data_IF_213340804672
#
_entry.id   IF_213340804672
#
_cell.length_a   1.000
_cell.length_b   1.000
_cell.length_c   1.000
_cell.angle_alpha   90.00
_cell.angle_beta   90.00
_cell.angle_gamma   90.00
#
_symmetry.space_group_name_H-M   'P 1'
#
loop_
_entity.id
_entity.type
_entity.pdbx_description
1 polymer ?
#
# COMPACT_ATOMS: atom_id res chain seq x y z
N UNK A 1 4.39 28.43 -36.31
CA UNK A 1 3.06 28.36 -35.02
C UNK A 1 3.12 27.14 -34.44
N UNK A 2 3.33 27.00 -33.35
CA UNK A 2 3.59 26.16 -32.47
C UNK A 2 1.82 25.46 -31.59
N UNK A 3 0.98 25.23 -32.58
CA UNK A 3 0.05 24.95 -31.79
C UNK A 3 0.55 24.18 -30.88
N UNK A 4 -0.03 24.16 -29.35
CA UNK A 4 -0.19 23.49 -28.08
C UNK A 4 -0.77 22.55 -28.40
N UNK A 5 -0.62 20.98 -28.22
CA UNK A 5 -1.54 20.09 -28.17
C UNK A 5 -2.58 19.96 -27.55
N UNK A 6 -4.27 19.63 -27.87
CA UNK A 6 -5.27 20.27 -27.12
C UNK A 6 -5.00 18.76 -26.18
N UNK A 7 -5.86 19.20 -25.36
CA UNK A 7 -5.51 17.83 -23.97
C UNK A 7 -5.89 16.65 -24.29
N UNK A 8 -6.69 16.75 -25.20
CA UNK A 8 -7.07 15.29 -26.01
C UNK A 8 -6.60 14.99 -26.95
N UNK A 9 -5.82 15.02 -27.48
CA UNK A 9 -4.65 14.70 -28.36
C UNK A 9 -3.27 14.55 -27.19
N UNK A 10 -2.87 15.06 -26.71
CA UNK A 10 -2.15 15.16 -25.77
C UNK A 10 -2.35 13.85 -25.05
N UNK A 11 -3.32 13.08 -24.74
CA UNK A 11 -4.35 11.90 -23.87
C UNK A 11 -4.08 10.74 -25.15
N UNK A 12 -4.48 10.90 -26.17
CA UNK A 12 -4.27 9.79 -27.15
C UNK A 12 -3.05 9.56 -27.47
N UNK A 13 -2.02 10.37 -27.52
CA UNK A 13 -0.74 10.53 -27.77
C UNK A 13 -0.27 9.76 -26.51
N UNK A 14 -0.18 9.97 -25.21
CA UNK A 14 -0.03 9.29 -24.45
C UNK A 14 -0.42 7.92 -24.33
N UNK A 15 -2.00 7.35 -24.28
CA UNK A 15 -2.32 6.07 -24.52
C UNK A 15 -1.66 5.64 -26.03
N UNK A 16 -1.79 5.80 -27.36
CA UNK A 16 -1.34 4.81 -27.89
C UNK A 16 0.36 4.86 -27.84
N UNK A 17 0.86 6.16 -28.77
CA UNK A 17 2.29 6.22 -29.06
C UNK A 17 3.77 6.00 -28.06
N UNK A 18 2.99 6.50 -26.52
CA UNK A 18 3.74 6.43 -25.54
C UNK A 18 3.80 5.19 -24.93
N UNK A 19 2.57 4.37 -24.97
CA UNK A 19 2.64 3.04 -24.49
C UNK A 19 3.22 2.01 -25.41
N UNK A 20 3.71 1.92 -26.47
CA UNK A 20 3.40 0.79 -27.70
C UNK A 20 5.55 1.63 -27.28
N UNK A 21 5.85 2.98 -27.22
CA UNK A 21 7.31 2.81 -27.26
C UNK A 21 7.82 2.23 -25.89
N UNK A 22 7.02 2.28 -24.78
CA UNK A 22 7.86 2.20 -23.55
C UNK A 22 7.67 0.54 -24.10
N UNK A 23 6.91 -0.53 -24.07
CA UNK A 23 6.95 -1.68 -24.34
C UNK A 23 7.75 -2.26 -25.40
N UNK A 24 7.88 -1.58 -26.65
CA UNK A 24 8.64 -1.93 -27.56
C UNK A 24 10.61 -1.71 -27.15
N UNK A 25 10.22 -0.45 -25.96
CA UNK A 25 12.20 -0.09 -25.55
C UNK A 25 11.92 -1.55 -24.64
N UNK A 26 11.25 -1.58 -23.52
CA UNK A 26 11.42 -3.03 -22.85
C UNK A 26 11.77 -4.62 -23.82
N UNK A 27 10.92 -4.69 -24.74
CA UNK A 27 11.22 -5.81 -25.56
C UNK A 27 12.58 -5.48 -26.43
N UNK A 28 13.28 -4.43 -26.68
CA UNK A 28 14.16 -4.21 -27.43
C UNK A 28 15.43 -4.66 -26.39
N UNK A 29 15.15 -3.89 -25.02
CA UNK A 29 16.37 -4.65 -23.62
C UNK A 29 16.33 -6.06 -23.50
N UNK A 30 15.16 -6.38 -23.59
CA UNK A 30 14.86 -7.98 -23.58
C UNK A 30 15.75 -8.89 -24.38
N UNK A 31 15.45 -8.20 -25.57
CA UNK A 31 15.97 -9.09 -26.89
C UNK A 31 17.56 -8.91 -26.57
N UNK A 32 18.13 -7.66 -26.42
CA UNK A 32 19.68 -7.25 -26.72
C UNK A 32 20.05 -7.31 -25.46
N UNK A 33 19.66 -8.20 -24.30
CA UNK A 33 20.03 -7.53 -23.34
C UNK A 33 21.72 -7.65 -22.82
N UNK A 34 22.22 -8.43 -23.19
CA UNK A 34 24.00 -8.88 -23.28
C UNK A 34 24.40 -7.51 -23.35
N UNK A 35 23.69 -6.78 -24.23
CA UNK A 35 24.07 -5.46 -25.03
C UNK A 35 23.87 -4.54 -24.84
N UNK A 36 22.85 -4.28 -23.96
CA UNK A 36 22.26 -3.48 -22.82
C UNK A 36 21.71 -3.08 -22.00
N UNK A 37 22.43 -3.94 -21.19
CA UNK A 37 22.16 -4.31 -19.44
C UNK A 37 23.36 -2.88 -18.87
N UNK A 38 24.17 -2.84 -19.21
CA UNK A 38 25.22 -1.58 -18.79
C UNK A 38 24.04 -0.37 -18.55
N UNK A 39 23.17 -0.19 -19.00
CA UNK A 39 22.29 0.73 -19.24
C UNK A 39 20.78 0.78 -18.16
N UNK A 40 20.59 -0.26 -17.67
CA UNK A 40 19.42 -0.45 -16.77
C UNK A 40 18.87 0.69 -16.19
N UNK A 41 19.76 1.32 -15.24
CA UNK A 41 19.71 2.67 -14.54
C UNK A 41 19.21 3.53 -15.38
N UNK A 42 19.53 3.94 -16.70
CA UNK A 42 18.42 4.55 -17.79
C UNK A 42 17.49 4.52 -17.73
N UNK A 43 16.90 2.88 -18.18
CA UNK A 43 15.77 2.29 -18.48
C UNK A 43 14.77 2.50 -16.95
N UNK A 44 15.65 2.02 -15.98
CA UNK A 44 14.81 2.25 -14.69
C UNK A 44 14.69 3.75 -14.17
N UNK A 45 15.47 4.71 -14.54
CA UNK A 45 15.04 6.13 -14.46
C UNK A 45 14.01 6.65 -15.14
N UNK A 46 14.00 6.44 -16.59
CA UNK A 46 12.89 6.64 -17.73
C UNK A 46 11.61 6.49 -16.95
N UNK A 47 11.59 4.60 -16.53
CA UNK A 47 10.39 4.67 -15.94
C UNK A 47 9.79 4.98 -14.52
N UNK A 48 10.93 5.24 -13.44
CA UNK A 48 10.77 5.91 -12.77
C UNK A 48 9.60 7.54 -12.66
N UNK A 49 10.20 7.91 -14.23
CA UNK A 49 10.10 9.50 -14.05
C UNK A 49 8.54 9.06 -14.76
N UNK A 50 8.03 8.21 -15.41
CA UNK A 50 7.08 7.97 -15.74
C UNK A 50 5.88 7.80 -14.78
N UNK A 51 6.39 6.90 -14.37
CA UNK A 51 5.25 6.32 -12.44
C UNK A 51 5.35 7.32 -11.70
N UNK A 52 5.94 8.72 -11.49
CA UNK A 52 5.62 9.89 -10.50
C UNK A 52 4.79 10.97 -11.48
N UNK A 53 4.35 10.61 -12.71
CA UNK A 53 3.46 11.89 -13.51
C UNK A 53 2.23 11.80 -12.55
N UNK A 54 1.90 13.20 -12.92
CA UNK A 54 0.39 13.54 -12.32
C UNK A 54 -1.01 12.75 -12.61
N UNK A 55 -0.33 11.98 -14.02
CA UNK A 55 -1.61 11.34 -14.84
C UNK A 55 -1.73 9.81 -13.86
N UNK A 56 -2.54 9.58 -13.65
CA UNK A 56 -2.73 7.80 -13.10
C UNK A 56 -2.43 7.15 -14.48
N UNK A 57 -3.17 7.19 -15.80
CA UNK A 57 -2.89 6.12 -16.35
C UNK A 57 -1.34 6.18 -17.13
N UNK A 58 -0.82 7.46 -16.69
CA UNK A 58 0.77 7.07 -17.36
C UNK A 58 1.51 6.24 -16.43
N UNK A 59 1.21 6.70 -15.11
CA UNK A 59 1.64 6.12 -13.32
C UNK A 59 1.19 4.35 -13.43
N UNK A 60 0.41 4.06 -13.59
CA UNK A 60 0.08 2.53 -14.51
C UNK A 60 0.38 2.15 -15.23
N UNK A 61 0.88 2.42 -16.52
CA UNK A 61 1.37 1.96 -17.94
C UNK A 61 3.14 1.72 -17.28
N UNK A 62 3.81 3.01 -16.49
CA UNK A 62 5.01 2.84 -16.17
C UNK A 62 5.32 2.03 -15.56
N UNK A 63 4.46 1.66 -14.18
CA UNK A 63 4.45 0.62 -13.26
C UNK A 63 4.25 -0.73 -14.00
N UNK A 64 3.65 -1.00 -15.12
CA UNK A 64 3.43 -2.42 -15.74
C UNK A 64 4.51 -3.00 -16.54
N UNK A 65 5.07 -1.68 -17.45
CA UNK A 65 6.15 -1.88 -17.99
C UNK A 65 7.60 -2.22 -17.14
N UNK A 66 7.68 -1.36 -15.92
CA UNK A 66 8.41 -1.52 -14.79
C UNK A 66 8.73 -3.42 -14.40
N UNK A 67 7.05 -3.67 -14.19
CA UNK A 67 6.53 -5.12 -13.84
C UNK A 67 7.25 -6.30 -14.83
N UNK A 68 7.17 -5.59 -16.80
CA UNK A 68 7.36 -6.72 -17.51
C UNK A 68 8.77 -6.40 -17.45
N UNK A 69 9.69 -5.50 -17.40
CA UNK A 69 11.30 -5.45 -17.06
C UNK A 69 11.53 -6.65 -16.58
N UNK A 70 11.03 -6.97 -15.34
CA UNK A 70 11.74 -7.44 -14.45
C UNK A 70 11.12 -8.73 -14.55
N UNK A 71 9.91 -9.18 -14.80
CA UNK A 71 9.52 -10.55 -14.85
C UNK A 71 10.16 -11.42 -16.60
N UNK A 72 10.73 -10.38 -17.39
CA UNK A 72 10.77 -10.85 -18.70
C UNK A 72 12.85 -11.50 -18.56
N UNK A 73 13.14 -10.83 -17.94
CA UNK A 73 14.72 -10.42 -17.95
C UNK A 73 14.88 -10.98 -16.32
N UNK A 74 14.12 -11.69 -14.93
CA UNK A 74 14.47 -12.05 -13.90
C UNK A 74 15.78 -13.41 -14.11
N UNK A 75 15.37 -14.11 -14.70
CA UNK A 75 16.78 -15.15 -14.72
C UNK A 75 18.29 -14.83 -15.48
N UNK A 76 18.27 -13.53 -16.17
CA UNK A 76 19.44 -12.97 -16.78
C UNK A 76 20.42 -11.89 -15.71
N UNK A 77 19.46 -11.31 -14.64
CA UNK A 77 19.82 -10.50 -13.58
C UNK A 77 21.16 -11.32 -12.64
N UNK A 78 21.85 -10.25 -12.57
CA UNK A 78 22.96 -10.61 -11.79
C UNK A 78 22.67 -9.76 -10.77
N UNK A 79 23.28 -9.69 -9.11
CA UNK A 79 23.63 -9.14 -7.86
C UNK A 79 23.54 -7.46 -8.14
N UNK A 80 24.40 -7.27 -9.08
CA UNK A 80 23.90 -5.75 -9.37
C UNK A 80 23.26 -5.24 -10.22
N UNK A 81 22.55 -6.02 -10.95
CA UNK A 81 21.32 -5.71 -11.61
C UNK A 81 20.14 -5.81 -10.21
N UNK A 82 19.84 -6.17 -9.54
CA UNK A 82 19.00 -6.54 -8.63
C UNK A 82 19.35 -5.30 -7.67
N UNK A 83 20.23 -4.80 -6.99
CA UNK A 83 20.82 -3.11 -6.18
C UNK A 83 20.20 -2.25 -7.35
N UNK A 84 20.30 -2.31 -8.43
CA UNK A 84 20.01 -1.44 -9.53
C UNK A 84 17.96 -1.38 -8.88
N UNK A 85 17.63 -2.36 -9.23
CA UNK A 85 16.27 -2.94 -9.47
C UNK A 85 15.41 -2.41 -8.27
N UNK A 86 15.71 -2.48 -7.15
CA UNK A 86 15.60 -2.27 -5.66
C UNK A 86 15.51 -0.90 -5.24
N UNK A 87 16.84 -0.37 -5.89
CA UNK A 87 17.07 1.23 -5.65
C UNK A 87 16.25 1.89 -6.32
N UNK A 88 15.76 1.27 -7.70
CA UNK A 88 14.66 2.18 -8.17
C UNK A 88 13.28 2.34 -7.08
N UNK A 89 13.12 1.14 -6.81
CA UNK A 89 11.94 1.44 -5.63
C UNK A 89 12.10 1.97 -4.51
N UNK A 90 13.53 2.06 -4.07
CA UNK A 90 13.91 3.09 -3.04
C UNK A 90 13.41 4.44 -3.55
N UNK A 91 13.95 4.90 -4.65
CA UNK A 91 13.74 5.94 -5.02
C UNK A 91 12.07 6.22 -5.63
N UNK A 92 11.42 5.46 -6.02
CA UNK A 92 9.81 5.06 -6.27
C UNK A 92 9.32 5.84 -4.48
N UNK A 93 9.53 4.79 -3.72
CA UNK A 93 8.91 5.00 -2.49
C UNK A 93 9.09 6.27 -2.11
N UNK A 94 10.25 6.68 -1.85
CA UNK A 94 10.73 7.81 -1.34
C UNK A 94 10.34 8.96 -2.03
N UNK A 95 10.10 9.06 -3.34
CA UNK A 95 9.25 10.22 -4.00
C UNK A 95 7.57 10.25 -4.45
N UNK A 96 7.25 8.96 -3.69
CA UNK A 96 5.46 9.02 -3.55
C UNK A 96 5.45 9.62 -2.30
N UNK A 97 6.03 9.21 -0.75
CA UNK A 97 5.60 9.15 -0.06
C UNK A 97 5.03 10.73 0.43
N UNK A 98 3.85 11.00 0.78
CA UNK A 98 2.79 12.07 0.93
C UNK A 98 3.49 12.60 2.14
N UNK A 99 4.80 12.58 2.96
CA UNK A 99 4.91 13.63 4.18
C UNK A 99 4.51 15.07 4.58
N UNK A 100 3.76 15.46 3.49
CA UNK A 100 3.10 16.89 3.33
C UNK A 100 2.17 16.55 3.98
N UNK A 101 0.96 15.38 4.17
CA UNK A 101 0.14 15.26 4.65
C UNK A 101 0.38 15.83 6.49
N UNK A 102 1.31 15.66 7.24
CA UNK A 102 1.59 15.87 8.46
C UNK A 102 2.11 17.35 8.82
N UNK A 103 2.37 18.43 7.33
CA UNK A 103 2.69 19.63 7.09
C UNK A 103 1.48 20.28 7.33
N UNK A 104 0.80 19.94 6.07
CA UNK A 104 -0.23 20.28 5.03
C UNK A 104 -1.30 21.27 6.09
N UNK A 105 -1.83 20.74 6.78
CA UNK A 105 -2.69 21.20 7.94
C UNK A 105 -2.27 22.74 8.32
N UNK A 106 -0.75 23.07 8.80
CA UNK A 106 -0.20 24.14 9.25
C UNK A 106 0.34 24.77 8.07
N UNK A 107 0.38 24.53 6.91
CA UNK A 107 1.08 25.71 5.65
C UNK A 107 0.07 26.34 5.94
N UNK A 108 0.55 27.50 5.73
CA UNK A 108 -0.22 28.41 4.96
C UNK A 108 0.11 28.69 3.28
N UNK A 109 -1.01 28.89 2.65
CA UNK A 109 -0.56 29.01 0.95
C UNK A 109 0.29 29.70 0.82
N UNK A 110 1.75 29.89 0.83
CA UNK A 110 2.75 31.47 -0.09
C UNK A 110 4.42 30.73 0.14
N UNK A 111 4.70 29.69 1.10
CA UNK A 111 6.25 29.41 0.99
C UNK A 111 6.43 28.21 0.16
N UNK A 112 7.74 28.90 -0.44
CA UNK A 112 7.66 27.99 -1.46
C UNK A 112 8.80 26.36 -0.51
N UNK A 113 8.63 25.33 -0.75
CA UNK A 113 9.32 24.27 0.33
C UNK A 113 10.97 24.39 0.25
N UNK A 114 11.61 25.23 0.95
CA UNK A 114 13.30 25.20 1.34
C UNK A 114 13.28 23.68 1.82
N UNK A 115 13.84 23.22 0.96
CA UNK A 115 14.90 21.72 1.51
C UNK A 115 15.38 22.50 2.98
N UNK A 116 15.08 21.79 4.17
CA UNK A 116 15.56 21.46 5.56
C UNK A 116 17.06 20.99 5.19
N UNK A 117 18.34 20.99 4.81
CA UNK A 117 19.46 20.48 5.49
C UNK A 117 19.70 20.49 7.04
N UNK A 118 19.37 19.12 7.48
CA UNK A 118 19.88 18.77 9.26
C UNK A 118 21.37 19.43 8.91
N UNK A 119 21.40 20.18 9.94
CA UNK A 119 22.79 20.53 10.41
C UNK A 119 22.40 21.05 11.90
N UNK A 120 23.72 20.61 13.09
CA UNK A 120 22.75 20.42 14.03
C UNK A 120 22.87 21.70 15.21
N UNK A 121 22.46 21.26 16.28
CA UNK A 121 21.86 22.22 17.31
C UNK A 121 23.17 22.64 18.46
N UNK A 122 23.67 23.90 18.02
CA UNK A 122 23.91 24.38 19.58
C UNK A 122 23.60 25.67 20.29
N UNK A 123 23.06 25.59 21.27
CA UNK A 123 22.39 26.64 21.71
C UNK A 123 22.52 27.89 22.31
N UNK A 124 22.09 29.00 22.06
CA UNK A 124 22.22 30.19 23.13
C UNK A 124 20.95 30.90 22.95
N UNK A 125 20.71 31.50 24.29
CA UNK A 125 20.01 32.77 24.58
C UNK A 125 20.54 34.16 24.63
N UNK A 126 20.66 35.26 24.56
CA UNK A 126 19.27 35.99 25.29
C UNK A 126 19.56 37.34 24.36
N UNK A 127 18.52 38.77 25.03
CA UNK A 127 17.34 39.20 24.17
C UNK A 127 17.81 41.03 23.90
N UNK A 128 17.32 40.98 22.94
CA UNK A 128 17.00 43.05 22.55
C UNK A 128 16.32 43.52 21.80
N UNK A 129 14.92 43.71 21.90
CA UNK A 129 14.33 44.97 21.09
C UNK A 129 15.04 46.23 21.33
N UNK A 130 14.76 47.52 20.92
CA UNK A 130 13.71 47.65 20.28
C UNK A 130 12.86 48.70 19.00
N UNK A 131 12.19 48.28 18.13
CA UNK A 131 11.44 49.10 17.44
C UNK A 131 11.58 50.50 16.68
N UNK A 132 11.12 50.64 15.86
CA UNK A 132 10.91 51.63 14.86
C UNK A 132 9.92 51.31 14.02
N UNK A 133 8.40 52.20 13.98
CA UNK A 133 7.68 52.42 12.84
C UNK A 133 7.07 53.92 13.18
N UNK A 134 7.12 54.76 12.31
CA UNK A 134 6.12 54.97 10.96
C UNK A 134 6.36 55.61 9.86
N UNK A 135 6.04 55.58 8.57
CA UNK A 135 4.43 56.27 8.17
C UNK A 135 4.59 56.18 6.69
N UNK A 136 2.72 56.00 6.19
CA UNK A 136 2.09 56.51 5.29
C UNK A 136 3.24 56.30 3.54
N UNK A 137 1.99 55.93 2.71
CA UNK A 137 2.15 56.30 1.25
C UNK A 137 0.67 55.53 0.42
N UNK A 138 -0.68 56.03 0.41
CA UNK A 138 -1.41 55.41 -0.22
C UNK A 138 -0.65 55.39 -1.69
N UNK A 139 -1.67 54.31 -2.36
CA UNK A 139 -2.18 54.44 -3.63
C UNK A 139 -3.14 53.08 -4.04
N UNK A 140 -4.76 53.79 -4.28
CA UNK A 140 -5.66 52.93 -4.97
C UNK A 140 -5.42 52.86 -6.72
N UNK A 141 -5.36 51.36 -7.19
CA UNK A 141 -6.11 51.16 -7.92
C UNK A 141 -6.80 50.20 -8.23
N UNK A 142 -8.10 50.02 -8.28
CA UNK A 142 -8.73 48.68 -9.30
C UNK A 142 -8.79 49.27 -10.59
N UNK A 143 -9.10 48.07 -11.37
CA UNK A 143 -9.94 47.83 -12.22
C UNK A 143 -10.39 46.38 -12.11
N UNK A 144 -11.40 45.85 -12.41
CA UNK A 144 -12.68 46.11 -12.94
C UNK A 144 -13.44 44.39 -12.82
N UNK A 145 -15.00 44.37 -12.56
CA UNK A 145 -15.57 42.97 -12.47
C UNK A 145 -15.90 42.69 -13.76
N UNK A 146 -15.46 41.91 -14.72
CA UNK A 146 -16.50 41.58 -15.67
C UNK A 146 -16.22 40.17 -15.29
N UNK A 147 -18.01 39.54 -15.63
CA UNK A 147 -18.64 38.33 -15.20
C UNK A 147 -17.85 37.53 -15.84
N UNK A 148 -17.77 36.16 -15.53
CA UNK A 148 -17.93 35.16 -16.60
C UNK A 148 -18.33 33.77 -15.93
N UNK A 149 -19.24 32.78 -16.86
CA UNK A 149 -19.92 32.21 -16.48
C UNK A 149 -19.39 31.35 -16.00
N UNK A 150 -20.16 29.73 -14.46
CA UNK A 150 -20.01 28.86 -14.58
C UNK A 150 -19.73 27.59 -15.11
N UNK A 151 -18.71 27.31 -15.63
CA UNK A 151 -18.23 25.74 -15.85
C UNK A 151 -17.97 25.34 -14.58
N UNK A 152 -18.56 24.63 -14.37
CA UNK A 152 -18.30 23.76 -12.90
C UNK A 152 -17.30 22.58 -14.07
N UNK A 153 -15.75 22.60 -13.79
CA UNK A 153 -15.20 21.65 -14.41
C UNK A 153 -15.15 19.85 -13.30
N UNK A 154 -15.83 19.32 -13.72
CA UNK A 154 -15.98 18.29 -13.25
C UNK A 154 -14.70 17.34 -13.00
N UNK A 155 -14.24 17.04 -11.63
CA UNK A 155 -12.93 15.86 -11.18
C UNK A 155 -13.18 14.66 -12.15
N UNK A 156 -11.96 15.00 -12.73
CA UNK A 156 -11.15 13.67 -13.12
C UNK A 156 -11.67 12.45 -12.59
N UNK A 157 -11.98 11.24 -12.50
CA UNK A 157 -12.49 9.80 -11.96
C UNK A 157 -11.32 9.33 -11.23
N UNK A 158 -10.40 9.79 -10.51
CA UNK A 158 -8.96 9.28 -9.82
C UNK A 158 -9.42 9.40 -8.63
N UNK A 159 -10.84 9.33 -8.36
CA UNK A 159 -11.19 9.61 -6.32
C UNK A 159 -11.57 8.60 -5.65
N UNK A 160 -11.57 7.26 -6.58
CA UNK A 160 -11.98 5.82 -6.32
C UNK A 160 -11.18 5.22 -5.13
N UNK A 161 -9.78 5.62 -4.69
CA UNK A 161 -8.87 4.68 -4.48
C UNK A 161 -8.30 5.20 -2.92
N UNK A 162 -9.15 6.29 -2.65
CA UNK A 162 -9.27 7.40 -1.27
C UNK A 162 -10.24 7.93 -0.92
N UNK A 163 -11.90 7.66 -1.81
CA UNK A 163 -12.40 8.03 -1.00
C UNK A 163 -13.25 6.55 -0.57
N UNK A 164 -13.88 6.36 0.40
CA UNK A 164 -15.20 5.57 1.23
C UNK A 164 -15.38 6.40 2.34
N UNK A 165 -16.31 6.87 2.17
CA UNK A 165 -17.93 6.58 3.84
C UNK A 165 -19.26 7.25 3.00
N UNK A 166 -20.25 6.05 3.63
CA UNK A 166 -21.65 6.89 3.33
C UNK A 166 -21.82 7.21 4.38
N UNK A 167 -22.44 8.62 4.64
CA UNK A 167 -22.64 9.59 5.89
C UNK A 167 -23.77 9.19 5.94
N UNK A 168 -24.55 9.30 7.53
CA UNK A 168 -25.34 9.50 8.49
C UNK A 168 -25.80 11.05 7.79
N UNK A 169 -27.09 11.33 7.45
CA UNK A 169 -27.66 12.38 7.27
C UNK A 169 -27.01 13.49 7.96
N UNK A 170 -26.82 14.61 7.72
CA UNK A 170 -26.96 15.89 8.80
C UNK A 170 -25.36 15.86 9.52
N UNK A 171 -24.75 16.25 8.15
CA UNK A 171 -23.62 17.23 8.78
C UNK A 171 -23.03 18.07 7.07
N UNK A 172 -24.04 18.49 6.16
CA UNK A 172 -24.00 19.29 5.47
C UNK A 172 -22.75 20.61 6.01
N UNK A 173 -22.01 20.49 5.67
CA UNK A 173 -21.17 22.11 6.01
C UNK A 173 -21.63 23.15 4.23
N UNK A 174 -21.01 24.55 4.79
CA UNK A 174 -21.23 25.21 3.78
C UNK A 174 -19.71 25.10 3.03
N UNK A 175 -19.76 25.36 2.06
CA UNK A 175 -18.35 25.19 1.06
C UNK A 175 -17.28 26.01 1.61
N UNK A 176 -16.14 25.52 1.99
CA UNK A 176 -14.95 25.89 2.07
C UNK A 176 -14.17 26.61 1.00
N UNK A 177 -14.31 28.13 0.95
CA UNK A 177 -13.81 28.83 -0.51
C UNK A 177 -12.15 28.13 -0.43
N UNK A 178 -11.79 26.87 -1.16
CA UNK A 178 -10.44 26.65 -1.17
C UNK A 178 -9.83 27.37 -2.20
N UNK A 179 -8.58 27.76 -2.40
CA UNK A 179 -8.41 28.54 -3.29
C UNK A 179 -7.78 27.35 -4.44
N UNK A 180 -7.30 28.07 -5.55
CA UNK A 180 -6.67 27.28 -6.50
C UNK A 180 -5.84 26.78 -6.22
N UNK A 181 -4.61 27.27 -5.83
CA UNK A 181 -3.31 26.78 -5.84
C UNK A 181 -3.20 25.84 -4.49
N UNK A 182 -3.94 25.53 -3.78
CA UNK A 182 -4.48 25.29 -2.64
C UNK A 182 -4.69 24.10 -2.26
N UNK A 183 -6.18 23.74 -3.24
CA UNK A 183 -6.73 22.67 -4.71
C UNK A 183 -5.30 21.99 -5.09
N UNK A 184 -4.72 22.58 -6.04
CA UNK A 184 -3.27 22.03 -6.33
C UNK A 184 -2.59 21.19 -5.69
N UNK A 185 -2.67 21.92 -4.47
CA UNK A 185 -1.26 21.48 -3.61
C UNK A 185 -2.31 19.83 -2.55
N UNK A 186 -3.06 19.87 -2.50
CA UNK A 186 -3.78 18.76 -1.83
C UNK A 186 -3.87 17.72 -3.01
N UNK A 187 -4.13 18.01 -4.06
CA UNK A 187 -4.34 17.36 -5.44
C UNK A 187 -2.93 16.40 -5.60
N UNK A 188 -1.98 17.18 -5.22
CA UNK A 188 -0.69 16.88 -5.39
C UNK A 188 0.02 15.88 -4.20
N UNK A 189 -1.01 15.98 -3.11
CA UNK A 189 -0.20 15.06 -1.76
C UNK A 189 -1.49 13.47 -2.02
N UNK A 190 -2.61 13.76 -2.87
CA UNK A 190 -3.65 12.71 -3.23
C UNK A 190 -2.69 12.04 -4.50
N UNK A 191 -2.74 12.50 -5.40
CA UNK A 191 -1.14 11.84 -6.38
C UNK A 191 -0.84 10.90 -5.69
N UNK A 192 0.31 11.53 -4.52
CA UNK A 192 1.61 10.66 -4.03
C UNK A 192 0.79 9.24 -2.77
N UNK A 193 -0.06 9.71 -2.42
CA UNK A 193 -0.68 8.27 -1.67
C UNK A 193 -1.59 7.04 -2.58
N UNK A 194 -1.94 8.13 -3.95
CA UNK A 194 -2.60 7.14 -4.65
C UNK A 194 -0.91 6.03 -5.04
N UNK A 195 0.26 6.67 -6.29
CA UNK A 195 1.25 6.42 -6.05
C UNK A 195 2.35 5.48 -5.01
N UNK A 196 2.15 5.67 -4.10
CA UNK A 196 2.34 5.25 -3.05
C UNK A 196 1.61 3.41 -2.88
N UNK A 197 0.11 3.46 -3.18
CA UNK A 197 -0.61 2.48 -3.26
C UNK A 197 0.09 1.13 -4.18
N UNK A 198 -0.10 1.74 -5.30
CA UNK A 198 0.38 1.50 -6.71
C UNK A 198 1.79 1.22 -6.28
N UNK A 199 2.91 1.70 -5.45
CA UNK A 199 4.04 1.00 -5.59
C UNK A 199 4.21 -0.41 -4.95
N UNK A 200 3.23 -0.39 -3.64
CA UNK A 200 2.78 -1.64 -2.87
C UNK A 200 2.56 -2.69 -3.30
N UNK A 201 1.09 -2.54 -4.52
CA UNK A 201 0.70 -3.12 -5.28
C UNK A 201 1.63 -4.05 -6.38
N UNK A 202 2.55 -3.31 -6.98
CA UNK A 202 3.77 -3.42 -7.88
C UNK A 202 4.52 -4.28 -6.92
N UNK A 203 5.33 -4.06 -5.70
CA UNK A 203 6.18 -4.82 -4.97
C UNK A 203 5.15 -6.26 -4.62
N UNK A 204 4.22 -6.11 -4.53
CA UNK A 204 3.25 -7.87 -4.17
C UNK A 204 2.60 -8.46 -5.07
N UNK A 205 2.75 -7.93 -6.38
CA UNK A 205 2.71 -8.65 -7.38
C UNK A 205 3.79 -9.00 -7.87
N UNK A 206 5.25 -8.67 -8.16
CA UNK A 206 6.28 -8.58 -8.52
C UNK A 206 7.01 -9.92 -7.40
N UNK A 207 6.25 -9.83 -6.17
CA UNK A 207 7.55 -10.44 -5.07
C UNK A 207 6.27 -11.95 -4.30
N UNK A 208 5.23 -11.96 -5.44
CA UNK A 208 4.71 -13.23 -5.27
C UNK A 208 5.06 -14.29 -6.52
N UNK A 209 5.95 -13.19 -7.17
CA UNK A 209 5.82 -14.86 -8.15
C UNK A 209 7.65 -15.50 -7.78
N UNK A 210 7.05 -16.61 -7.89
CA UNK A 210 8.12 -17.73 -7.69
C UNK A 210 9.82 -17.37 -8.79
N UNK A 211 9.97 -16.81 -10.04
CA UNK A 211 10.77 -17.19 -10.46
C UNK A 211 11.58 -15.29 -10.05
N UNK A 212 10.57 -14.37 -9.61
CA UNK A 212 11.21 -13.13 -9.24
C UNK A 212 11.83 -13.53 -7.84
N UNK A 213 10.91 -13.89 -6.69
CA UNK A 213 11.65 -14.40 -5.11
C UNK A 213 12.34 -15.25 -5.43
N UNK A 214 12.67 -16.21 -6.60
CA UNK A 214 13.99 -17.34 -6.36
C UNK A 214 14.85 -16.72 -6.63
N UNK A 215 15.43 -15.26 -7.55
CA UNK A 215 16.50 -15.25 -8.11
C UNK A 215 16.81 -13.20 -7.04
N UNK A 216 16.27 -12.82 -6.62
CA UNK A 216 16.49 -11.59 -5.39
C UNK A 216 17.85 -12.51 -4.87
N UNK A 217 18.72 -11.31 -4.20
CA UNK A 217 19.38 -11.96 -2.96
C UNK A 217 18.25 -11.60 -1.84
N UNK A 218 18.68 -12.11 -0.94
CA UNK A 218 18.57 -11.81 0.64
C UNK A 218 18.82 -10.35 1.18
N UNK A 219 19.60 -9.41 0.74
CA UNK A 219 20.02 -8.25 1.21
C UNK A 219 18.78 -7.27 0.22
N UNK A 220 18.61 -7.79 -0.82
CA UNK A 220 17.86 -6.64 -1.69
C UNK A 220 16.30 -6.92 -1.51
N UNK A 221 15.93 -8.28 -0.98
CA UNK A 221 14.90 -8.27 -0.30
C UNK A 221 14.55 -8.33 0.52
N UNK A 222 15.67 -7.45 2.26
CA UNK A 222 15.53 -7.33 3.46
C UNK A 222 15.22 -5.54 3.02
N UNK A 223 15.96 -5.02 2.28
CA UNK A 223 15.64 -3.21 1.77
C UNK A 223 14.51 -3.25 1.44
N UNK A 224 13.55 -3.94 0.48
CA UNK A 224 12.40 -3.91 0.16
C UNK A 224 11.31 -4.05 0.99
N UNK A 225 11.82 -4.82 1.78
CA UNK A 225 10.65 -4.98 3.54
C UNK A 225 11.21 -4.07 4.01
N UNK A 226 11.65 -2.72 4.43
CA UNK A 226 12.25 -1.75 4.78
C UNK A 226 11.43 -0.75 4.61
N UNK A 227 10.91 -0.69 3.37
CA UNK A 227 10.37 -0.12 2.43
C UNK A 227 8.37 0.33 2.76
N UNK A 228 8.39 -1.19 2.83
CA UNK A 228 7.39 -1.83 3.11
C UNK A 228 6.84 -1.54 4.66
N UNK A 229 7.84 -1.76 5.56
CA UNK A 229 7.90 -1.22 6.27
C UNK A 229 7.44 -0.16 7.18
N UNK A 230 8.06 0.91 6.45
CA UNK A 230 8.24 2.26 6.33
C UNK A 230 7.11 2.94 6.05
N UNK A 231 6.43 2.58 4.57
CA UNK A 231 5.10 2.79 4.10
C UNK A 231 3.88 2.27 5.17
N UNK A 232 3.51 1.45 5.76
CA UNK A 232 2.99 0.62 7.00
C UNK A 232 3.09 1.56 7.93
N UNK A 233 3.98 2.15 8.77
CA UNK A 233 4.62 3.01 9.56
C UNK A 233 3.90 4.37 9.31
N UNK A 234 4.07 4.84 8.19
CA UNK A 234 3.70 6.02 7.89
C UNK A 234 2.39 6.05 7.90
N UNK A 235 1.69 5.17 6.95
CA UNK A 235 0.05 5.21 7.38
C UNK A 235 -0.80 4.72 8.43
N UNK A 236 0.19 4.25 9.50
CA UNK A 236 -0.35 3.90 10.57
C UNK A 236 -0.15 5.01 11.59
N UNK A 237 0.72 5.79 11.63
CA UNK A 237 0.66 6.62 12.17
C UNK A 237 0.02 8.54 12.11
N UNK A 238 -0.37 8.34 10.67
CA UNK A 238 -1.86 8.91 9.98
C UNK A 238 -2.83 8.92 10.56
N UNK A 239 -3.66 7.19 10.42
CA UNK A 239 -4.46 7.06 10.81
C UNK A 239 -4.52 7.48 12.44
N UNK A 240 -3.83 6.92 12.76
CA UNK A 240 -3.52 7.61 13.89
C UNK A 240 -3.72 9.04 14.85
N UNK A 241 -3.50 9.21 13.80
CA UNK A 241 -3.64 11.44 14.23
C UNK A 241 -5.00 11.72 14.03
N UNK A 242 -6.23 11.47 14.36
CA UNK A 242 -6.90 11.98 14.38
C UNK A 242 -7.27 13.77 14.03
N UNK A 243 -6.72 14.26 15.62
CA UNK A 243 -6.64 16.12 15.16
C UNK A 243 -6.07 16.49 13.92
N UNK A 244 -5.38 15.61 13.58
CA UNK A 244 -4.71 16.21 12.19
C UNK A 244 -5.67 16.21 10.95
N UNK A 245 -5.95 14.48 10.67
CA UNK A 245 -6.88 14.28 9.69
C UNK A 245 -8.37 15.73 10.24
N UNK A 246 -9.04 15.29 11.39
CA UNK A 246 -10.27 16.38 11.32
C UNK A 246 -9.56 17.70 10.87
N UNK A 247 -8.26 18.21 11.37
CA UNK A 247 -7.99 19.57 10.90
C UNK A 247 -7.91 19.79 9.05
N UNK A 248 -7.42 18.71 8.50
CA UNK A 248 -6.88 18.98 6.99
C UNK A 248 -8.75 18.63 6.36
N UNK A 249 -9.83 17.99 7.04
CA UNK A 249 -11.13 17.97 6.77
C UNK A 249 -11.61 19.39 6.82
N UNK A 250 -11.51 19.93 7.78
CA UNK A 250 -12.01 20.95 7.94
C UNK A 250 -11.69 22.25 7.15
N UNK A 251 -10.15 21.85 7.09
CA UNK A 251 -9.84 23.07 5.43
C UNK A 251 -10.50 22.51 3.99
N UNK A 252 -10.56 21.66 4.00
CA UNK A 252 -11.41 21.00 2.50
C UNK A 252 -10.35 20.15 1.59
N UNK A 253 -10.17 19.60 2.40
CA UNK A 253 -8.79 18.34 2.12
C UNK A 253 -9.75 17.38 0.89
N UNK A 254 -10.37 16.80 1.60
CA UNK A 254 -11.15 15.98 1.30
C UNK A 254 -12.89 16.27 1.69
N UNK A 255 -13.42 15.76 1.28
CA UNK A 255 -15.11 15.35 1.43
C UNK A 255 -15.63 15.04 2.92
N UNK A 256 -14.10 14.06 3.38
CA UNK A 256 -14.40 13.53 4.88
C UNK A 256 -13.25 13.33 5.01
N UNK A 257 -13.06 12.83 6.76
CA UNK A 257 -11.82 13.15 7.17
C UNK A 257 -10.70 11.87 6.65
N UNK A 258 -9.72 12.30 6.21
CA UNK A 258 -8.63 11.44 5.29
C UNK A 258 -8.28 10.56 5.51
N UNK A 259 -7.82 9.44 4.96
CA UNK A 259 -7.60 7.93 5.44
C UNK A 259 -6.34 7.06 4.78
N UNK A 260 -5.54 6.01 5.36
CA UNK A 260 -5.03 5.29 4.20
C UNK A 260 -4.82 4.12 4.96
N UNK A 261 -5.77 3.67 5.10
CA UNK A 261 -6.61 2.60 5.45
C UNK A 261 -5.73 1.47 4.43
N UNK A 262 -6.27 1.41 2.72
CA UNK A 262 -6.07 0.82 1.66
C UNK A 262 -3.93 0.46 2.25
N UNK A 263 -3.82 1.96 2.22
CA UNK A 263 -2.15 1.60 2.64
C UNK A 263 -1.37 1.12 3.38
N UNK A 264 -2.21 1.06 4.61
CA UNK A 264 -1.77 0.48 5.78
C UNK A 264 -2.35 -0.81 5.90
N UNK A 265 -3.45 -1.35 5.41
CA UNK A 265 -3.34 -2.80 5.36
C UNK A 265 -2.85 -3.38 4.06
N UNK A 266 -2.58 -2.85 2.92
CA UNK A 266 -1.92 -3.50 1.68
C UNK A 266 -0.88 -3.40 2.08
N UNK A 267 0.29 -2.28 2.69
CA UNK A 267 1.41 -2.75 3.08
C UNK A 267 1.74 -4.05 4.19
N UNK A 268 1.12 -3.57 5.37
CA UNK A 268 1.10 -4.70 6.14
C UNK A 268 0.72 -5.79 5.54
N UNK A 269 -0.17 -6.31 4.89
CA UNK A 269 -0.51 -7.52 4.02
C UNK A 269 1.15 -7.85 3.20
N UNK A 270 1.64 -7.38 2.43
CA UNK A 270 2.58 -7.50 1.58
C UNK A 270 4.05 -7.75 1.91
N UNK A 271 3.91 -6.83 3.44
CA UNK A 271 5.09 -7.16 4.47
C UNK A 271 5.43 -8.43 5.18
N UNK A 272 3.99 -9.06 5.36
CA UNK A 272 3.86 -10.24 6.17
C UNK A 272 3.85 -11.22 5.31
N UNK A 273 3.44 -11.32 4.00
CA UNK A 273 3.62 -12.45 3.10
C UNK A 273 4.70 -12.44 2.65
N UNK A 274 5.65 -11.63 2.00
CA UNK A 274 7.26 -11.95 1.48
C UNK A 274 7.89 -12.08 3.41
N UNK A 275 7.71 -12.01 4.39
CA UNK A 275 8.58 -11.99 5.82
C UNK A 275 8.32 -14.04 6.16
N UNK A 276 6.96 -14.13 5.64
CA UNK A 276 6.33 -15.41 5.73
C UNK A 276 7.18 -16.37 4.96
N UNK A 277 6.94 -15.68 3.29
CA UNK A 277 7.70 -16.29 2.84
C UNK A 277 9.07 -17.20 2.69
N UNK A 278 10.24 -15.64 3.18
CA UNK A 278 11.60 -15.83 3.43
C UNK A 278 11.72 -16.85 5.03
N UNK A 279 10.49 -16.73 5.78
CA UNK A 279 10.93 -17.57 7.21
C UNK A 279 10.61 -19.61 6.46
N UNK A 280 9.87 -19.52 6.25
CA UNK A 280 9.45 -20.71 5.20
C UNK A 280 10.67 -21.63 4.30
N UNK A 281 11.53 -20.72 3.61
CA UNK A 281 12.71 -20.83 2.87
C UNK A 281 13.97 -21.63 3.25
N UNK A 282 14.23 -22.82 3.12
CA UNK A 282 14.98 -23.53 3.21
C UNK A 282 16.55 -23.48 2.61
N UNK A 283 16.25 -22.51 1.62
CA UNK A 283 17.96 -22.14 0.87
C UNK A 283 19.07 -21.38 1.74
N UNK A 284 20.06 -21.81 1.91
CA UNK A 284 21.13 -21.73 2.84
C UNK A 284 21.32 -19.80 2.69
N UNK A 285 21.10 -19.12 1.50
CA UNK A 285 21.27 -17.86 2.12
C UNK A 285 20.16 -17.14 2.62
N UNK A 286 19.01 -17.67 3.05
CA UNK A 286 17.48 -17.49 3.45
C UNK A 286 17.41 -17.90 5.31
N UNK A 287 17.84 -18.69 5.42
CA UNK A 287 18.31 -19.42 6.44
C UNK A 287 18.96 -18.75 7.41
N UNK A 288 20.46 -18.03 6.40
CA UNK A 288 21.49 -16.69 7.42
C UNK A 288 20.41 -15.72 7.63
N UNK A 289 19.39 -15.68 7.02
CA UNK A 289 18.79 -14.13 7.38
C UNK A 289 17.43 -14.72 7.85
N UNK A 290 17.36 -15.54 8.82
CA UNK A 290 15.87 -16.35 9.52
C UNK A 290 15.71 -15.28 10.85
N UNK A 291 17.16 -15.13 11.65
CA UNK A 291 16.59 -14.77 12.50
C UNK A 291 16.67 -13.15 12.38
N UNK A 292 16.91 -12.07 11.52
CA UNK A 292 16.44 -11.05 11.32
C UNK A 292 14.57 -10.98 10.69
N UNK A 293 14.61 -11.80 10.03
CA UNK A 293 13.17 -12.30 9.51
C UNK A 293 11.84 -12.76 10.57
N UNK A 294 12.51 -13.48 11.82
CA UNK A 294 11.58 -13.40 12.87
C UNK A 294 11.50 -12.14 13.43
N UNK A 295 12.44 -11.68 13.95
CA UNK A 295 12.88 -10.11 14.59
C UNK A 295 11.63 -9.25 14.19
N UNK A 296 11.55 -9.35 12.71
CA UNK A 296 10.48 -8.53 12.14
C UNK A 296 9.14 -8.63 12.31
N UNK A 297 9.12 -10.50 11.98
CA UNK A 297 7.93 -11.01 11.64
C UNK A 297 7.15 -11.11 12.70
N UNK A 298 7.52 -11.55 14.14
CA UNK A 298 6.71 -11.89 15.21
C UNK A 298 6.34 -10.77 15.85
N UNK A 299 7.00 -9.83 15.86
CA UNK A 299 6.31 -8.37 16.28
C UNK A 299 5.36 -7.47 15.93
N UNK A 300 5.47 -7.90 14.48
CA UNK A 300 4.75 -7.20 13.44
C UNK A 300 2.98 -8.08 13.18
N UNK A 301 2.85 -9.63 13.41
CA UNK A 301 1.63 -10.11 13.52
C UNK A 301 0.92 -10.02 14.52
N UNK A 302 2.14 -10.00 16.14
CA UNK A 302 1.58 -9.68 17.57
C UNK A 302 0.73 -8.40 17.26
N UNK A 303 1.45 -7.36 16.90
CA UNK A 303 0.85 -5.68 16.67
C UNK A 303 -1.06 -5.91 15.95
N UNK A 304 -0.46 -6.46 14.93
CA UNK A 304 -1.92 -6.39 14.14
C UNK A 304 -3.03 -7.53 14.75
N UNK A 305 -2.73 -8.45 15.24
CA UNK A 305 -3.55 -9.13 15.87
C UNK A 305 -4.09 -8.13 17.14
N UNK A 306 -3.55 -7.37 18.03
CA UNK A 306 -4.06 -6.86 19.07
C UNK A 306 -4.53 -5.57 18.23
N UNK A 307 -4.75 -5.15 17.44
CA UNK A 307 -4.95 -4.06 16.90
C UNK A 307 -6.28 -4.06 16.32
N UNK A 308 -6.64 -5.14 15.90
CA UNK A 308 -7.60 -5.98 15.50
C UNK A 308 -8.88 -5.83 16.33
N UNK A 309 -8.31 -6.39 17.77
CA UNK A 309 -9.23 -6.74 18.74
C UNK A 309 -9.74 -5.26 19.59
N UNK A 310 -9.20 -4.07 19.13
CA UNK A 310 -9.58 -2.57 19.84
C UNK A 310 -10.48 -2.25 18.62
N UNK A 311 -10.43 -2.68 17.67
CA UNK A 311 -11.48 -2.16 16.79
C UNK A 311 -13.18 -1.75 17.25
N UNK A 312 -13.34 -0.97 16.93
CA UNK A 312 -14.87 -0.74 17.54
C UNK A 312 -15.91 -1.41 16.20
N UNK A 313 -16.78 -2.15 16.37
CA UNK A 313 -17.69 -2.91 15.88
C UNK A 313 -18.42 -2.00 15.42
N UNK A 314 -18.88 -0.77 16.04
CA UNK A 314 -20.28 -0.59 15.24
C UNK A 314 -19.31 0.77 14.47
N UNK A 315 -18.37 1.41 14.81
CA UNK A 315 -17.97 2.90 14.09
C UNK A 315 -16.88 2.17 12.88
N UNK A 316 -16.35 1.20 13.32
CA UNK A 316 -14.89 0.97 12.42
C UNK A 316 -14.80 -0.78 11.48
N UNK A 317 -16.32 -0.49 11.19
CA UNK A 317 -16.86 -1.77 10.32
C UNK A 317 -16.08 -2.37 8.82
N UNK A 318 -15.44 -0.63 8.09
CA UNK A 318 -14.53 -0.60 7.58
C UNK A 318 -12.88 -1.29 7.33
N UNK A 319 -12.77 -0.52 8.97
CA UNK A 319 -11.40 -1.16 9.08
C UNK A 319 -11.12 -2.57 9.26
N UNK A 320 -12.55 -3.28 9.76
CA UNK A 320 -12.56 -4.65 10.04
C UNK A 320 -12.75 -5.39 8.90
N UNK A 321 -13.49 -5.23 8.22
CA UNK A 321 -13.33 -5.73 6.70
C UNK A 321 -11.83 -5.36 6.23
N UNK A 322 -10.93 -4.78 6.23
CA UNK A 322 -9.69 -4.51 5.45
C UNK A 322 -8.88 -4.92 5.96
N UNK A 323 -9.06 -5.75 7.24
CA UNK A 323 -7.51 -5.92 7.77
C UNK A 323 -8.04 -7.67 8.14
N UNK A 324 -9.15 -8.19 8.33
CA UNK A 324 -9.35 -9.50 8.15
C UNK A 324 -8.70 -10.44 7.83
N UNK A 325 -8.79 -10.40 6.26
CA UNK A 325 -7.65 -11.19 5.56
C UNK A 325 -6.20 -11.32 6.22
N UNK A 326 -5.79 -9.94 6.48
CA UNK A 326 -4.61 -10.22 7.27
C UNK A 326 -4.68 -10.78 8.53
N UNK A 327 -5.25 -10.53 9.28
CA UNK A 327 -5.43 -11.37 10.20
C UNK A 327 -5.53 -12.59 10.70
N UNK A 328 -6.12 -12.81 9.66
CA UNK A 328 -6.29 -14.95 8.99
C UNK A 328 -4.94 -14.98 8.39
N UNK A 329 -4.45 -14.26 7.26
CA UNK A 329 -3.04 -14.65 7.37
C UNK A 329 -2.09 -14.71 8.31
N UNK A 330 -2.00 -13.72 9.42
CA UNK A 330 -0.98 -13.48 10.22
C UNK A 330 -0.97 -15.21 11.40
N UNK A 331 -2.67 -15.64 11.79
CA UNK A 331 -2.88 -16.88 12.81
C UNK A 331 -2.93 -18.19 11.78
N UNK A 332 -2.60 -18.18 10.45
CA UNK A 332 -2.90 -19.48 9.74
C UNK A 332 -1.02 -19.53 9.69
N UNK A 333 -0.54 -18.20 9.36
CA UNK A 333 0.68 -18.24 9.09
C UNK A 333 1.25 -19.02 10.21
N UNK A 334 1.32 -17.58 11.01
CA UNK A 334 2.41 -18.54 12.72
C UNK A 334 1.83 -20.11 13.17
N UNK A 335 0.26 -20.58 12.85
CA UNK A 335 -0.61 -22.03 12.76
C UNK A 335 0.48 -22.75 11.63
N UNK A 336 1.46 -22.08 10.93
CA UNK A 336 1.73 -23.11 9.74
C UNK A 336 3.42 -23.23 10.72
N UNK A 337 4.06 -22.84 11.29
CA UNK A 337 5.41 -22.82 11.90
C UNK A 337 5.87 -24.07 12.11
N UNK A 338 7.26 -24.16 11.70
CA UNK A 338 7.87 -25.51 12.38
C UNK A 338 7.40 -25.73 14.12
N UNK A 339 7.59 -26.57 14.65
CA UNK A 339 7.16 -26.92 15.60
C UNK A 339 7.64 -26.53 16.99
N UNK A 340 9.30 -26.40 17.11
CA UNK A 340 10.19 -26.09 17.83
C UNK A 340 9.90 -24.18 17.92
N UNK A 341 9.92 -23.48 16.42
CA UNK A 341 9.63 -22.01 16.29
C UNK A 341 7.73 -21.49 16.92
N UNK A 342 6.86 -22.96 16.46
CA UNK A 342 5.61 -22.55 17.14
C UNK A 342 5.75 -22.55 18.70
N UNK A 343 6.17 -23.69 19.67
CA UNK A 343 6.43 -23.65 20.99
C UNK A 343 6.89 -22.90 21.46
N UNK A 344 8.28 -22.24 21.13
CA UNK A 344 8.69 -20.80 21.12
C UNK A 344 7.62 -19.69 21.53
N UNK A 345 7.20 -19.17 20.58
CA UNK A 345 6.04 -18.26 20.47
C UNK A 345 4.27 -18.42 20.92
N UNK A 346 4.27 -19.89 21.75
CA UNK A 346 3.02 -19.84 22.27
C UNK A 346 2.33 -19.00 23.43
N UNK A 347 3.51 -18.58 24.04
CA UNK A 347 2.91 -17.47 24.73
C UNK A 347 2.70 -16.14 24.67
N UNK A 348 3.56 -16.06 23.19
CA UNK A 348 3.17 -14.32 22.34
C UNK A 348 1.76 -14.20 22.26
N UNK A 349 1.13 -15.53 21.02
CA UNK A 349 0.37 -15.75 20.15
C UNK A 349 -0.83 -16.58 20.84
N UNK A 350 -0.90 -17.26 21.72
CA UNK A 350 -2.13 -17.43 22.18
C UNK A 350 -3.12 -17.08 23.02
N UNK A 351 -2.67 -15.74 24.13
CA UNK A 351 -3.27 -14.87 24.46
C UNK A 351 -4.25 -13.99 23.28
N UNK A 352 -3.36 -13.22 22.58
CA UNK A 352 -3.85 -12.36 21.50
C UNK A 352 -5.25 -13.23 20.71
N UNK A 353 -4.60 -14.44 20.18
CA UNK A 353 -5.72 -15.00 19.63
C UNK A 353 -6.87 -15.64 20.24
N UNK A 354 -6.75 -15.93 21.28
CA UNK A 354 -8.16 -16.09 22.29
C UNK A 354 -9.00 -14.68 22.40
N UNK A 355 -8.28 -13.72 22.84
CA UNK A 355 -9.15 -12.25 22.50
C UNK A 355 -10.02 -11.85 21.22
N UNK A 356 -9.35 -12.88 20.10
CA UNK A 356 -10.20 -12.48 18.71
C UNK A 356 -11.73 -13.08 19.06
N UNK A 357 -12.08 -14.20 20.19
CA UNK A 357 -13.29 -13.94 20.29
C UNK A 357 -13.78 -13.76 21.02
N UNK A 358 -13.52 -12.60 21.54
CA UNK A 358 -14.61 -11.37 22.04
C UNK A 358 -14.97 -10.68 21.16
N UNK A 359 -14.94 -10.91 19.72
CA UNK A 359 -15.56 -10.33 18.43
C UNK A 359 -16.63 -11.08 18.10
N UNK A 360 -17.38 -10.33 17.02
CA UNK A 360 -17.96 -10.63 15.83
C UNK A 360 -17.46 -11.93 15.12
N UNK A 361 -17.43 -13.21 15.01
CA UNK A 361 -16.12 -14.08 14.05
C UNK A 361 -16.96 -14.15 12.90
N UNK A 362 -16.33 -13.72 11.97
CA UNK A 362 -16.19 -14.52 10.21
C UNK A 362 -15.93 -15.96 10.18
N UNK A 363 -16.12 -16.63 8.96
CA UNK A 363 -16.02 -17.58 9.12
C UNK A 363 -14.42 -18.14 9.03
N UNK A 364 -13.58 -17.43 8.24
CA UNK A 364 -12.20 -17.35 8.26
C UNK A 364 -11.74 -17.26 9.32
N UNK A 365 -12.00 -16.47 10.18
CA UNK A 365 -11.11 -15.99 11.62
C UNK A 365 -11.47 -17.19 12.34
N UNK A 366 -12.49 -17.73 12.25
CA UNK A 366 -12.95 -18.93 13.55
C UNK A 366 -12.29 -20.00 12.91
N UNK A 367 -11.77 -20.42 11.36
CA UNK A 367 -11.28 -21.97 11.24
C UNK A 367 -9.74 -21.38 11.29
N UNK A 368 -8.97 -19.94 11.31
CA UNK A 368 -7.81 -19.92 11.94
C UNK A 368 -7.63 -20.08 13.16
N UNK A 369 -8.44 -19.28 14.55
CA UNK A 369 -8.70 -19.55 16.02
C UNK A 369 -8.79 -21.01 15.41
N UNK A 370 -9.65 -22.27 15.25
CA UNK A 370 -9.59 -23.17 15.55
C UNK A 370 -8.52 -24.50 15.20
N UNK A 371 -7.86 -23.61 14.23
CA UNK A 371 -6.54 -24.72 13.52
C UNK A 371 -5.71 -24.45 14.66
N UNK A 372 -5.38 -23.14 15.02
CA UNK A 372 -4.58 -22.52 16.30
C UNK A 372 -4.73 -23.46 17.71
N UNK A 373 -5.81 -23.70 18.44
CA UNK A 373 -6.41 -24.35 19.32
C UNK A 373 -6.19 -25.76 18.91
N UNK A 374 -6.41 -26.53 17.94
CA UNK A 374 -6.07 -27.91 17.72
C UNK A 374 -4.06 -27.78 18.24
N UNK A 375 -3.58 -27.01 16.80
CA UNK A 375 -2.13 -26.93 17.21
C UNK A 375 -1.66 -27.16 18.53
N UNK A 376 -1.63 -25.78 19.30
CA UNK A 376 -1.89 -25.61 20.68
C UNK A 376 -1.92 -27.08 21.46
N UNK A 377 -3.36 -27.65 21.53
CA UNK A 377 -3.60 -28.89 22.13
C UNK A 377 -2.87 -30.17 21.55
N UNK A 378 -2.79 -30.09 20.43
CA UNK A 378 -0.89 -31.02 19.62
C UNK A 378 0.07 -30.92 20.49
N UNK A 379 0.89 -29.65 20.57
CA UNK A 379 1.85 -29.45 20.96
C UNK A 379 2.34 -29.27 22.28
N UNK A 380 1.34 -28.75 23.04
CA UNK A 380 1.21 -28.48 24.95
C UNK A 380 0.52 -29.72 25.62
N UNK A 381 -0.62 -30.21 25.17
CA UNK A 381 -1.80 -30.81 25.82
C UNK A 381 -1.70 -32.69 25.31
N UNK A 382 -0.97 -32.77 24.11
CA UNK A 382 -0.31 -34.37 23.33
C UNK A 382 -2.33 -34.57 23.45
N UNK A 383 -2.52 -33.73 22.93
CA UNK A 383 -4.12 -34.02 22.40
C UNK A 383 -3.52 -35.01 20.65
N UNK A 384 -4.18 -36.01 20.20
CA UNK A 384 -3.74 -36.50 18.99
C UNK A 384 -4.63 -35.61 17.97
N UNK A 385 -4.76 -35.38 16.67
CA UNK A 385 -5.38 -34.54 15.62
C UNK A 385 -6.94 -35.32 15.57
N UNK A 386 -7.90 -35.58 15.81
CA UNK A 386 -9.20 -35.95 15.68
C UNK A 386 -9.41 -35.35 14.24
N UNK A 387 -8.88 -36.27 13.02
CA UNK A 387 -10.10 -36.30 11.93
C UNK A 387 -11.14 -35.82 12.03
N UNK A 388 -11.61 -35.27 10.86
CA UNK A 388 -12.88 -34.31 11.27
C UNK A 388 -13.51 -35.58 10.79
N UNK A 389 -14.84 -36.23 11.92
CA UNK A 389 -16.00 -37.30 11.77
C UNK A 389 -16.46 -36.79 10.63
N UNK A 390 -16.64 -37.37 9.72
CA UNK A 390 -17.82 -36.76 8.58
C UNK A 390 -19.21 -36.60 9.33
N UNK A 391 -19.61 -35.95 9.15
CA UNK A 391 -20.73 -35.41 9.57
C UNK A 391 -21.90 -36.32 9.46
N UNK A 392 -22.91 -37.16 10.75
CA UNK A 392 -23.37 -37.77 10.31
C UNK A 392 -24.41 -37.29 9.01
N UNK A 393 -24.53 -37.84 8.12
CA UNK A 393 -25.76 -37.39 7.19
C UNK A 393 -26.88 -38.18 7.92
N UNK A 394 -27.77 -37.00 8.51
CA UNK A 394 -28.77 -36.72 8.98
C UNK A 394 -29.88 -38.30 7.97
N UNK A 395 -30.70 -39.10 8.88
CA UNK A 395 -31.70 -39.62 7.82
C UNK A 395 -32.77 -39.05 8.15
N UNK A 396 -32.98 -37.77 7.65
CA UNK A 396 -34.30 -37.23 7.22
C UNK A 396 -33.99 -36.05 5.95
N UNK A 397 -34.34 -37.14 4.83
CA UNK A 397 -34.64 -36.50 3.48
C UNK A 397 -34.70 -38.12 2.39
N UNK A 398 -35.46 -39.02 2.53
CA UNK A 398 -36.16 -39.85 2.04
C UNK A 398 -37.50 -39.22 1.34
N UNK A 399 -37.84 -38.40 0.58
CA UNK A 399 -38.32 -38.72 -1.04
C UNK A 399 -38.76 -37.20 -1.49
N UNK A 400 -38.77 -36.92 -3.21
CA UNK A 400 -38.70 -37.43 -4.07
C UNK A 400 -38.10 -36.31 -5.12
N UNK A 401 -37.57 -37.44 -6.40
CA UNK A 401 -38.24 -37.30 -7.14
C UNK A 401 -37.11 -38.24 -8.00
N UNK A 402 -37.62 -39.34 -8.48
CA UNK A 402 -36.61 -40.37 -9.33
C UNK A 402 -37.41 -39.61 -10.87
N UNK A 403 -36.27 -39.90 -12.10
CA UNK A 403 -36.38 -39.67 -13.18
C UNK A 403 -35.38 -38.43 -13.99
N UNK A 404 -34.20 -39.07 -14.52
CA UNK A 404 -34.16 -40.06 -15.62
C UNK A 404 -32.63 -40.26 -16.21
N UNK A 405 -32.49 -41.42 -16.78
CA UNK A 405 -31.23 -42.28 -17.14
C UNK A 405 -30.81 -41.17 -18.53
N UNK A 406 -29.40 -41.65 -18.61
CA UNK A 406 -28.94 -41.08 -19.90
C UNK A 406 -27.26 -40.60 -19.88
N UNK A 407 -26.49 -41.84 -19.28
CA UNK A 407 -24.87 -42.67 -20.02
C UNK A 407 -24.97 -41.80 -21.36
N UNK A 408 -23.44 -41.44 -21.59
CA UNK A 408 -23.05 -41.59 -22.94
C UNK A 408 -20.94 -41.05 -22.55
N UNK A 409 -20.75 -41.78 -22.53
CA UNK A 409 -19.10 -41.55 -22.79
C UNK A 409 -18.88 -41.36 -24.23
N UNK A 410 -17.35 -40.38 -24.31
CA UNK A 410 -17.39 -40.55 -25.87
C UNK A 410 -15.61 -40.50 -25.18
N UNK A 411 -15.04 -41.78 -26.16
CA UNK A 411 -13.78 -41.96 -25.86
C UNK A 411 -13.67 -41.17 -27.27
N UNK A 412 -12.37 -40.13 -27.54
CA UNK A 412 -11.18 -39.60 -28.65
C UNK A 412 -10.62 -40.37 -28.82
N UNK A 413 -10.23 -41.07 -30.24
CA UNK A 413 -8.92 -41.53 -30.88
C UNK A 413 -8.53 -39.83 -31.33
#
# INVERSE_FOLDING_TARGET
MSKVPNHEELSVWLSTTMIQALRNMITLFTHYFDSLEYMLDRFLGLLTLCICQENDTIARIGSNCLQQLILQNVNKFTPEHWEKIVGAFVELFERTTAYELFTAATTAPGMPPERRNIEEVTSQADPGSPSAKPDRGQESTRPSEDGDETHQAQLPAASSELEDYRPQPDLQQPPTVVTAARRRFFNRIIINCVLQILMIETVNELFSNDAVYSQIPSKELLRLMALLKKSYQFAKKFNGAKDLRLKLWKQGFMKQPPNLLNQESGSAATYINILFRMYHDEREERKNSRSETEDALIPLCADIIRRYVQLDEESQQRNITAWRPVVVDVVEGYTGFPLETFEKYIETFYPITVDLLSRDLNVEIRLAIQALLRRVGECRLGITPQTPIASPTSPRSSTSHSHFNGRRQSVGR
#
